data_IF_433510021411
#
_entry.id   IF_433510021411
#
_cell.length_a   1.000
_cell.length_b   1.000
_cell.length_c   1.000
_cell.angle_alpha   90.00
_cell.angle_beta   90.00
_cell.angle_gamma   90.00
#
_symmetry.space_group_name_H-M   'P 1'
#
loop_
_entity.id
_entity.type
_entity.pdbx_description
1 polymer ?
#
# COMPACT_ATOMS: atom_id res chain seq x y z
N UNK A 1 2.43 8.61 -16.95
CA UNK A 1 2.84 7.12 -17.46
C UNK A 1 2.08 6.32 -17.62
N UNK A 2 1.86 5.23 -18.29
CA UNK A 2 1.03 3.78 -17.85
C UNK A 2 1.48 2.87 -16.84
N UNK A 3 0.53 2.49 -16.33
CA UNK A 3 0.52 1.45 -15.15
C UNK A 3 1.79 0.42 -15.55
N UNK A 4 1.79 -0.25 -16.89
CA UNK A 4 3.01 -0.96 -17.34
C UNK A 4 4.70 -0.51 -17.27
N UNK A 5 4.59 0.43 -17.81
CA UNK A 5 6.04 0.91 -17.82
C UNK A 5 6.72 1.29 -16.40
N UNK A 6 5.65 2.18 -15.72
CA UNK A 6 5.90 2.22 -14.39
C UNK A 6 6.57 0.89 -13.47
N UNK A 7 5.34 -0.18 -13.91
CA UNK A 7 5.93 -1.43 -12.45
C UNK A 7 7.09 -2.15 -13.46
N UNK A 8 7.29 -2.18 -14.48
CA UNK A 8 8.83 -2.45 -15.19
C UNK A 8 9.55 -1.85 -14.68
N UNK A 9 9.65 0.05 -15.00
CA UNK A 9 10.60 0.87 -13.90
C UNK A 9 10.98 0.39 -12.59
N UNK A 10 9.63 -0.13 -12.42
CA UNK A 10 9.93 -0.30 -10.69
C UNK A 10 10.80 -1.41 -10.16
N UNK A 11 10.79 -2.56 -10.83
CA UNK A 11 11.04 -3.56 -11.21
C UNK A 11 12.61 -3.76 -11.24
N UNK A 12 12.96 -2.82 -12.29
CA UNK A 12 14.51 -2.98 -12.60
C UNK A 12 15.43 -2.19 -11.91
N UNK A 13 14.43 -0.99 -10.83
CA UNK A 13 15.00 -0.49 -9.40
C UNK A 13 15.30 -0.84 -8.72
N UNK A 14 14.50 -2.40 -8.47
CA UNK A 14 15.02 -2.97 -7.19
C UNK A 14 15.64 -4.15 -7.61
N UNK A 15 15.85 -4.62 -8.90
CA UNK A 15 16.72 -5.68 -9.06
C UNK A 15 18.15 -4.95 -9.17
N UNK A 16 18.38 -3.16 -9.57
CA UNK A 16 19.27 -2.52 -9.48
C UNK A 16 19.88 -2.24 -7.76
N UNK A 17 19.30 -2.15 -7.00
CA UNK A 17 19.61 -2.03 -6.02
C UNK A 17 20.37 -3.35 -5.14
N UNK A 18 19.66 -4.23 -5.32
CA UNK A 18 20.38 -5.40 -4.75
C UNK A 18 21.13 -6.19 -5.41
N UNK A 19 21.45 -5.61 -6.51
CA UNK A 19 22.38 -6.05 -7.04
C UNK A 19 23.85 -5.07 -7.09
N UNK A 20 23.75 -3.97 -6.62
CA UNK A 20 24.76 -2.99 -6.46
C UNK A 20 25.24 -3.28 -4.94
N UNK A 21 24.41 -3.51 -4.02
CA UNK A 21 24.53 -4.17 -2.67
C UNK A 21 25.19 -5.15 -2.39
N UNK A 22 25.33 -5.69 -3.62
CA UNK A 22 26.20 -7.42 -3.78
C UNK A 22 27.39 -6.80 -3.58
N UNK A 23 28.38 -5.71 -4.50
CA UNK A 23 29.47 -5.24 -4.54
C UNK A 23 29.77 -4.38 -3.47
N UNK A 24 28.88 -3.93 -2.95
CA UNK A 24 29.20 -2.49 -2.07
C UNK A 24 30.25 -2.82 -0.71
N UNK A 25 31.43 -1.96 -0.45
CA UNK A 25 31.85 -1.64 0.93
C UNK A 25 31.46 -0.92 2.04
N UNK A 26 30.79 -0.12 1.49
CA UNK A 26 30.51 0.69 2.63
C UNK A 26 29.01 0.67 2.85
N UNK A 27 28.81 0.42 4.17
CA UNK A 27 27.22 0.63 4.84
C UNK A 27 26.59 1.50 4.46
N UNK A 28 26.48 2.74 4.41
CA UNK A 28 25.91 4.16 3.87
C UNK A 28 25.44 3.73 2.29
N UNK A 29 26.40 2.90 1.64
CA UNK A 29 25.92 2.63 0.26
C UNK A 29 24.75 2.06 0.14
N UNK A 30 24.97 1.11 0.87
CA UNK A 30 24.41 -0.11 1.59
C UNK A 30 22.96 0.33 1.82
N UNK A 31 22.65 0.94 2.69
CA UNK A 31 21.64 1.60 3.07
C UNK A 31 21.14 2.63 2.15
N UNK A 32 21.49 2.93 1.50
CA UNK A 32 20.93 3.78 0.26
C UNK A 32 20.66 2.97 -1.16
N UNK A 33 20.99 1.96 -1.38
CA UNK A 33 20.75 1.12 -2.52
C UNK A 33 19.88 0.34 -2.09
N UNK A 34 19.59 -0.52 -0.81
CA UNK A 34 18.63 -1.09 -0.08
C UNK A 34 17.17 -0.09 0.09
N UNK A 35 17.33 1.03 0.92
CA UNK A 35 16.22 1.44 1.65
C UNK A 35 15.99 2.39 0.18
N UNK A 36 16.70 3.09 -0.53
CA UNK A 36 16.48 4.70 -1.07
C UNK A 36 16.02 3.34 -2.68
N UNK A 37 16.94 2.63 -3.29
CA UNK A 37 16.94 2.03 -4.83
C UNK A 37 15.77 0.99 -4.89
N UNK A 38 15.88 -0.12 -4.21
CA UNK A 38 14.85 -0.83 -3.78
C UNK A 38 13.92 -0.74 -3.11
N UNK A 39 13.57 0.01 -2.07
CA UNK A 39 12.66 0.79 -1.37
C UNK A 39 11.82 1.58 -2.52
N UNK A 40 11.69 2.31 -3.55
CA UNK A 40 11.31 2.72 -4.02
C UNK A 40 10.85 2.28 -5.42
N UNK A 41 11.62 1.01 -5.47
CA UNK A 41 11.42 0.57 -6.83
C UNK A 41 10.13 -0.69 -6.59
N UNK A 42 10.21 -0.84 -5.00
CA UNK A 42 8.93 -1.84 -4.55
C UNK A 42 7.98 -0.94 -4.23
N UNK A 43 8.22 -0.14 -4.11
CA UNK A 43 6.85 0.82 -3.85
C UNK A 43 5.87 0.93 -5.02
N UNK A 44 6.63 1.31 -6.17
CA UNK A 44 5.63 1.29 -7.76
C UNK A 44 5.07 0.34 -7.88
N UNK A 45 6.24 -0.72 -7.98
CA UNK A 45 5.35 -1.92 -8.38
C UNK A 45 3.89 -2.68 -7.37
N UNK A 46 4.05 -2.49 -6.04
CA UNK A 46 3.40 -2.73 -4.91
C UNK A 46 2.17 -1.82 -4.96
N UNK A 47 2.12 -0.31 -5.15
CA UNK A 47 1.23 -0.12 -5.19
C UNK A 47 0.12 -0.07 -7.03
N UNK A 48 1.06 -0.15 -7.62
CA UNK A 48 0.58 -0.07 -8.98
C UNK A 48 -0.91 -1.28 -9.08
N UNK A 49 0.57 -1.92 -8.52
CA UNK A 49 -0.48 -3.68 -8.42
C UNK A 49 -1.93 -3.23 -7.64
N UNK A 50 -1.91 -3.20 -6.65
CA UNK A 50 -2.67 -3.15 -5.84
C UNK A 50 -3.73 -1.87 -6.09
N UNK A 51 -3.37 -0.55 -6.83
CA UNK A 51 -4.54 0.26 -7.58
C UNK A 51 -5.25 -0.91 -8.89
N UNK A 52 -4.78 -1.40 -9.71
CA UNK A 52 -5.20 -2.44 -10.82
C UNK A 52 -6.25 -3.29 -10.37
N UNK A 53 -5.68 -4.06 -9.35
CA UNK A 53 -6.40 -5.03 -8.87
C UNK A 53 -7.87 -4.67 -8.37
N UNK A 54 -7.73 -3.21 -7.54
CA UNK A 54 -8.84 -2.54 -7.50
C UNK A 54 -9.75 -1.76 -8.31
N UNK A 55 -9.30 -2.25 -9.89
CA UNK A 55 -9.79 -1.06 -11.12
C UNK A 55 -10.65 -2.62 -11.48
N UNK A 56 -9.55 -3.72 -11.45
CA UNK A 56 -10.11 -4.51 -12.63
C UNK A 56 -11.50 -5.41 -11.70
N UNK A 57 -10.97 -5.18 -10.34
CA UNK A 57 -12.29 -6.56 -9.61
C UNK A 57 -12.96 -5.48 -8.16
N UNK A 58 -14.05 -4.88 -9.11
CA UNK A 58 -14.96 -4.07 -8.19
C UNK A 58 -15.85 -4.73 -7.08
N UNK A 59 -16.88 -6.18 -7.78
CA UNK A 59 -17.90 -7.12 -6.72
C UNK A 59 -16.62 -8.03 -6.20
N UNK A 60 -15.41 -8.27 -6.36
CA UNK A 60 -15.21 -9.50 -5.74
C UNK A 60 -13.31 -8.84 -5.09
N UNK A 61 -13.60 -7.74 -4.83
CA UNK A 61 -12.41 -7.24 -4.38
C UNK A 61 -12.22 -7.46 -3.23
N UNK A 62 -12.33 -7.94 -2.08
CA UNK A 62 -12.23 -8.50 -0.40
C UNK A 62 -11.50 -9.94 -1.26
N UNK A 63 -11.61 -10.72 -2.16
CA UNK A 63 -10.83 -11.97 -2.51
C UNK A 63 -9.89 -11.50 -3.33
N UNK A 64 -9.67 -10.88 -4.34
CA UNK A 64 -8.67 -10.26 -5.40
C UNK A 64 -7.20 -10.14 -4.39
N UNK A 65 -7.73 -8.94 -3.51
CA UNK A 65 -7.08 -8.44 -2.67
C UNK A 65 -6.66 -9.16 -1.96
N UNK A 66 -7.37 -10.01 -1.44
CA UNK A 66 -6.17 -11.07 0.14
C UNK A 66 -5.29 -12.05 -1.16
N UNK A 67 -6.02 -12.44 -2.25
CA UNK A 67 -4.85 -13.32 -3.24
C UNK A 67 -3.62 -12.15 -3.50
N UNK A 68 -3.94 -11.14 -4.24
CA UNK A 68 -2.88 -10.31 -4.36
C UNK A 68 -1.90 -9.74 -3.67
N UNK A 69 -2.35 -9.68 -1.84
CA UNK A 69 -1.32 -9.43 -1.37
C UNK A 69 -0.95 -10.67 -0.31
N UNK A 70 -1.39 -12.15 -0.89
CA UNK A 70 -0.66 -13.21 -0.19
C UNK A 70 1.02 -13.68 -0.69
N UNK A 71 1.15 -12.55 -2.00
CA UNK A 71 2.75 -12.99 -1.97
C UNK A 71 3.72 -12.27 -0.84
N UNK A 72 3.47 -11.59 -0.21
CA UNK A 72 4.29 -11.03 0.78
C UNK A 72 4.38 -12.12 2.28
N UNK A 73 2.96 -12.64 2.58
CA UNK A 73 3.46 -13.66 3.79
C UNK A 73 4.22 -15.35 2.54
N UNK A 74 3.91 -15.38 1.69
CA UNK A 74 4.35 -16.69 0.82
C UNK A 74 6.46 -16.33 1.01
N UNK A 75 6.47 -15.00 0.68
CA UNK A 75 7.79 -15.25 0.59
C UNK A 75 8.21 -14.73 1.90
N UNK A 76 7.91 -14.37 2.98
CA UNK A 76 8.19 -14.84 4.34
C UNK A 76 8.27 -16.12 5.02
N UNK A 77 7.61 -16.99 4.32
CA UNK A 77 7.93 -18.32 4.76
C UNK A 77 8.81 -19.36 3.86
N UNK A 78 9.22 -18.76 3.26
CA UNK A 78 10.43 -18.72 2.17
C UNK A 78 11.77 -18.15 2.55
N UNK A 79 11.76 -17.21 2.99
CA UNK A 79 12.67 -16.24 2.92
C UNK A 79 13.17 -16.57 4.10
N UNK A 80 13.00 -17.15 5.56
CA UNK A 80 14.10 -17.13 6.61
C UNK A 80 14.71 -18.53 6.18
N UNK A 81 14.38 -19.70 6.08
CA UNK A 81 15.22 -20.56 5.48
C UNK A 81 16.23 -20.93 4.08
N UNK A 82 15.84 -19.85 3.12
CA UNK A 82 16.29 -19.84 1.45
C UNK A 82 17.53 -19.03 2.04
N UNK A 83 17.20 -17.44 3.15
CA UNK A 83 18.33 -17.17 2.90
C UNK A 83 19.65 -17.26 4.03
N UNK A 84 18.78 -18.02 4.84
CA UNK A 84 19.90 -18.80 5.96
C UNK A 84 20.53 -19.76 5.02
N UNK A 85 20.41 -20.68 4.02
CA UNK A 85 20.88 -21.66 2.89
C UNK A 85 21.65 -20.52 2.46
N UNK A 86 21.75 -19.61 1.62
CA UNK A 86 22.02 -18.73 0.57
C UNK A 86 23.57 -17.99 1.58
N UNK A 87 23.25 -17.52 2.41
CA UNK A 87 24.04 -16.87 3.74
C UNK A 87 25.27 -18.13 3.83
N UNK A 88 24.57 -19.28 4.13
CA UNK A 88 25.56 -20.41 4.48
C UNK A 88 26.64 -20.74 3.45
N UNK A 89 26.05 -20.77 2.30
CA UNK A 89 26.88 -21.15 1.07
C UNK A 89 27.45 -20.43 -0.05
N UNK A 90 26.77 -18.88 -0.27
CA UNK A 90 27.09 -17.87 -1.06
C UNK A 90 28.00 -16.88 -0.25
N UNK A 91 27.68 -16.81 1.08
CA UNK A 91 28.09 -15.72 1.56
C UNK A 91 26.68 -14.16 1.10
N UNK A 92 27.03 -13.32 2.33
CA UNK A 92 25.68 -11.80 2.17
C UNK A 92 25.44 -11.64 0.55
N UNK A 93 27.35 -11.08 0.04
CA UNK A 93 27.38 -10.73 -1.12
C UNK A 93 26.56 -11.73 -2.36
N UNK A 94 27.07 -13.02 -2.30
CA UNK A 94 26.11 -13.76 -3.31
C UNK A 94 24.67 -13.89 -2.77
N UNK A 95 24.24 -14.05 -1.47
CA UNK A 95 22.97 -13.54 -1.01
C UNK A 95 22.28 -12.63 -1.80
N UNK A 96 22.71 -10.91 -1.92
CA UNK A 96 22.19 -9.98 -2.27
C UNK A 96 22.13 -10.24 -3.83
N UNK A 97 23.37 -10.83 -4.32
CA UNK A 97 23.22 -10.39 -6.21
C UNK A 97 22.02 -11.79 -6.58
N UNK A 98 22.04 -13.38 -5.62
CA UNK A 98 20.63 -13.86 -6.11
C UNK A 98 19.60 -13.33 -5.23
N UNK A 99 19.05 -12.85 -5.00
CA UNK A 99 17.61 -11.75 -3.97
C UNK A 99 17.61 -11.11 -5.48
N UNK A 100 19.06 -10.04 -6.02
CA UNK A 100 18.48 -9.16 -7.12
C UNK A 100 17.92 -9.80 -8.55
N UNK A 101 18.66 -11.24 -8.54
CA UNK A 101 18.49 -12.07 -9.35
C UNK A 101 16.44 -12.71 -9.68
N UNK A 102 16.58 -12.89 -8.11
CA UNK A 102 15.04 -13.58 -8.20
C UNK A 102 14.11 -12.00 -8.06
N UNK A 103 13.99 -10.84 -7.82
CA UNK A 103 13.56 -9.46 -7.83
C UNK A 103 13.78 -9.51 -9.52
N UNK A 104 14.46 -9.73 -10.44
CA UNK A 104 14.34 -9.29 -11.81
C UNK A 104 12.88 -9.88 -12.61
N UNK A 105 12.58 -11.27 -11.69
CA UNK A 105 10.62 -11.78 -12.06
C UNK A 105 10.08 -10.92 -12.17
N UNK A 106 10.22 -9.46 -11.40
CA UNK A 106 9.40 -8.78 -11.19
C UNK A 106 8.83 -7.68 -12.42
N UNK A 107 9.74 -7.83 -13.36
CA UNK A 107 10.51 -7.71 -15.02
C UNK A 107 9.18 -8.09 -15.53
N UNK A 108 9.18 -9.51 -15.86
CA UNK A 108 8.35 -10.40 -16.03
C UNK A 108 6.89 -10.75 -15.80
N UNK A 109 6.76 -10.65 -14.62
CA UNK A 109 5.75 -10.31 -13.99
C UNK A 109 4.80 -9.12 -14.66
N UNK A 110 5.38 -7.71 -14.63
CA UNK A 110 4.98 -6.54 -15.06
C UNK A 110 4.58 -6.37 -16.61
N UNK A 111 5.51 -7.13 -16.89
CA UNK A 111 4.58 -7.16 -18.74
C UNK A 111 3.49 -7.88 -19.05
N UNK A 112 3.62 -9.45 -18.22
CA UNK A 112 1.74 -10.11 -18.22
C UNK A 112 0.73 -9.33 -18.20
N UNK A 113 1.07 -7.89 -17.02
CA UNK A 113 -0.18 -6.86 -16.59
C UNK A 113 -0.72 -6.69 -18.15
N UNK A 114 -1.90 -6.74 -18.19
CA UNK A 114 -2.39 -6.54 -19.53
C UNK A 114 -3.18 -5.09 -18.80
N UNK A 115 -3.32 -4.12 -19.96
CA UNK A 115 -4.00 -2.51 -19.80
C UNK A 115 -5.41 -2.95 -20.25
N UNK A 116 -6.70 -3.02 -19.73
CA UNK A 116 -8.03 -2.61 -19.92
C UNK A 116 -8.53 -1.77 -20.20
N UNK A 117 -9.97 -1.50 -21.07
CA UNK A 117 -9.58 -0.60 -22.34
C UNK A 117 -10.81 0.21 -21.67
N UNK A 118 -10.19 0.85 -20.09
CA UNK A 118 -10.94 2.37 -19.56
C UNK A 118 -10.45 3.72 -20.02
N UNK A 119 -9.10 2.88 -20.64
CA UNK A 119 -8.16 3.85 -21.19
C UNK A 119 -8.22 4.31 -22.62
N UNK A 120 -9.34 3.42 -23.17
CA UNK A 120 -9.89 3.27 -24.99
C UNK A 120 -11.31 3.10 -24.80
N UNK A 121 -11.68 4.16 -23.67
CA UNK A 121 -13.72 4.67 -23.97
C UNK A 121 -13.10 6.01 -24.81
N UNK A 122 -12.99 6.34 -26.10
CA UNK A 122 -12.71 7.73 -26.80
C UNK A 122 -13.77 8.42 -26.56
N UNK A 123 -13.91 8.93 -25.66
CA UNK A 123 -14.59 10.51 -24.60
C UNK A 123 -13.57 10.88 -23.66
N UNK A 124 -12.31 10.71 -24.23
CA UNK A 124 -11.34 12.07 -23.89
C UNK A 124 -9.82 12.20 -24.28
N UNK A 125 -10.18 12.21 -26.04
CA UNK A 125 -9.31 12.15 -26.47
C UNK A 125 -9.49 13.23 -27.98
N UNK A 126 -10.77 14.02 -27.50
CA UNK A 126 -11.51 14.73 -28.38
C UNK A 126 -10.83 16.82 -27.29
N UNK A 127 -9.76 16.59 -27.73
CA UNK A 127 -10.04 18.39 -27.82
C UNK A 127 -11.11 18.84 -29.04
N UNK A 128 -12.65 18.51 -28.25
CA UNK A 128 -13.74 19.86 -28.50
C UNK A 128 -13.17 21.25 -28.77
N UNK A 129 -13.01 21.81 -29.21
CA UNK A 129 -13.09 23.03 -29.50
C UNK A 129 -14.48 23.19 -29.20
N UNK A 130 -15.00 23.92 -28.22
CA UNK A 130 -16.02 24.34 -27.24
C UNK A 130 -16.02 25.82 -28.50
N UNK A 131 -15.61 25.84 -29.74
CA UNK A 131 -15.86 27.31 -30.02
C UNK A 131 -17.19 27.99 -29.29
N UNK A 132 -17.56 28.21 -28.43
CA UNK A 132 -18.13 29.28 -27.83
C UNK A 132 -18.38 30.20 -28.21
N UNK A 133 -19.95 30.78 -29.04
CA UNK A 133 -19.88 31.67 -29.84
C UNK A 133 -20.92 32.32 -28.70
N UNK A 134 -20.35 32.92 -27.93
CA UNK A 134 -21.11 34.31 -26.89
C UNK A 134 -21.04 34.98 -28.31
N UNK A 135 -22.56 35.07 -28.78
CA UNK A 135 -23.21 36.02 -29.25
C UNK A 135 -23.99 37.12 -27.92
N UNK A 136 -23.71 38.53 -27.47
CA UNK A 136 -24.40 38.97 -26.37
C UNK A 136 -25.52 39.06 -26.39
N UNK A 137 -25.63 39.37 -25.19
CA UNK A 137 -27.29 39.83 -24.47
C UNK A 137 -27.70 40.96 -25.07
N UNK A 138 -28.81 41.30 -24.99
CA UNK A 138 -29.86 42.11 -24.75
C UNK A 138 -29.68 43.69 -25.23
N UNK A 139 -30.43 44.08 -26.72
CA UNK A 139 -31.36 45.19 -26.65
C UNK A 139 -32.05 45.40 -27.37
N UNK A 140 -33.60 45.76 -26.97
CA UNK A 140 -34.20 46.93 -28.50
C UNK A 140 -34.72 47.31 -29.63
N UNK A 141 -35.77 46.98 -29.92
CA UNK A 141 -36.59 47.97 -30.66
C UNK A 141 -36.49 48.59 -32.22
N UNK A 142 -37.17 48.41 -32.95
CA UNK A 142 -37.30 49.16 -33.98
C UNK A 142 -37.80 48.22 -35.53
N UNK A 143 -38.79 48.98 -35.79
CA UNK A 143 -39.92 48.81 -37.14
C UNK A 143 -38.63 48.70 -38.93
N UNK A 144 -39.56 47.94 -39.49
CA UNK A 144 -39.65 48.02 -40.78
C UNK A 144 -38.57 47.28 -41.82
N UNK A 145 -38.99 46.93 -42.77
CA UNK A 145 -38.43 47.49 -43.96
C UNK A 145 -37.14 46.70 -44.66
N UNK A 146 -37.62 45.13 -45.66
CA UNK A 146 -36.45 45.02 -46.95
C UNK A 146 -35.90 45.81 -48.03
N UNK A 147 -34.34 45.49 -47.50
CA UNK A 147 -34.23 45.35 -49.28
C UNK A 147 -32.97 44.30 -49.61
N UNK A 148 -32.78 44.44 -51.06
CA UNK A 148 -31.67 43.78 -51.53
C UNK A 148 -30.09 44.24 -51.66
N UNK A 149 -29.28 42.71 -51.65
CA UNK A 149 -28.19 42.72 -52.64
C UNK A 149 -27.03 43.80 -52.78
N UNK A 150 -25.58 42.96 -52.66
CA UNK A 150 -24.74 43.52 -53.36
C UNK A 150 -23.43 43.75 -53.26
N UNK A 151 -22.23 42.93 -53.53
CA UNK A 151 -20.73 43.18 -53.85
C UNK A 151 -19.92 43.38 -52.83
N UNK A 152 -18.75 42.92 -52.52
CA UNK A 152 -17.60 43.14 -52.56
C UNK A 152 -17.09 44.01 -52.15
N UNK A 153 -15.51 44.24 -51.20
CA UNK A 153 -14.14 43.64 -51.85
C UNK A 153 -13.16 44.48 -50.14
N UNK A 154 -12.10 44.01 -50.67
CA UNK A 154 -10.32 44.47 -49.97
C UNK A 154 -10.30 45.05 -48.63
N UNK A 155 -9.57 44.23 -48.31
CA UNK A 155 -8.18 44.52 -47.72
C UNK A 155 -8.07 45.49 -46.24
N UNK A 156 -6.45 44.91 -45.58
CA UNK A 156 -5.99 45.23 -44.66
C UNK A 156 -6.57 44.84 -43.10
N UNK A 157 -5.87 44.26 -42.02
CA UNK A 157 -4.54 44.58 -41.55
C UNK A 157 -3.74 43.86 -41.04
N UNK A 158 -2.53 42.99 -40.94
CA UNK A 158 -2.20 42.16 -39.99
C UNK A 158 -1.57 42.72 -38.87
N UNK A 159 -1.79 42.28 -37.95
CA UNK A 159 -1.51 41.81 -36.39
C UNK A 159 -0.93 40.22 -35.83
N UNK A 160 0.48 39.86 -36.23
CA UNK A 160 0.66 38.80 -35.41
C UNK A 160 0.47 38.59 -34.02
N UNK A 161 0.11 37.83 -33.25
CA UNK A 161 0.09 37.94 -31.81
C UNK A 161 0.62 36.75 -30.99
N UNK A 162 1.84 37.30 -30.49
CA UNK A 162 2.78 36.37 -30.04
C UNK A 162 2.68 35.54 -28.79
N UNK A 163 1.87 34.57 -28.14
CA UNK A 163 1.43 34.37 -26.78
C UNK A 163 1.01 33.18 -26.32
N UNK A 164 1.59 32.50 -27.14
CA UNK A 164 0.98 30.85 -26.31
C UNK A 164 1.97 30.06 -25.91
N UNK A 165 3.02 30.66 -25.44
CA UNK A 165 4.06 29.70 -24.58
C UNK A 165 3.83 29.52 -23.19
N UNK A 166 2.84 30.05 -22.71
CA UNK A 166 2.67 30.39 -20.99
C UNK A 166 1.76 29.70 -20.27
N UNK A 167 1.70 28.35 -19.83
CA UNK A 167 1.44 27.56 -18.94
C UNK A 167 1.14 25.90 -18.85
N UNK A 168 2.44 25.30 -19.49
CA UNK A 168 2.30 24.15 -19.04
C UNK A 168 2.59 23.63 -17.65
N UNK A 169 3.31 24.47 -16.66
CA UNK A 169 4.28 24.12 -15.64
C UNK A 169 2.59 24.60 -14.92
N UNK A 170 2.28 25.06 -14.68
CA UNK A 170 0.84 25.62 -13.59
C UNK A 170 0.02 24.34 -13.56
N UNK A 171 -0.30 23.66 -15.02
CA UNK A 171 -1.05 22.78 -14.93
C UNK A 171 -0.52 21.10 -14.39
N UNK A 172 0.70 21.09 -14.53
CA UNK A 172 1.43 19.87 -13.82
C UNK A 172 1.05 20.15 -12.14
N UNK A 173 1.40 21.10 -11.57
CA UNK A 173 1.11 21.04 -10.01
C UNK A 173 -0.30 21.38 -9.96
N UNK A 174 -1.27 21.92 -10.48
CA UNK A 174 -2.62 21.65 -10.19
C UNK A 174 -3.03 20.05 -10.48
N UNK A 175 -2.60 19.20 -11.45
CA UNK A 175 -3.10 17.74 -11.28
C UNK A 175 -2.39 17.22 -10.27
N UNK A 176 -1.02 17.78 -9.98
CA UNK A 176 -0.22 17.18 -8.59
C UNK A 176 -0.65 17.54 -7.32
N UNK A 177 -1.30 18.56 -7.29
CA UNK A 177 -2.52 18.95 -6.10
C UNK A 177 -3.90 18.13 -5.71
N UNK A 178 -4.63 18.19 -7.24
CA UNK A 178 -5.71 17.72 -7.05
C UNK A 178 -5.47 15.98 -7.23
N UNK A 179 -4.17 15.01 -7.45
CA UNK A 179 -3.37 13.76 -6.56
C UNK A 179 -3.26 13.54 -5.67
N UNK A 180 -2.97 14.29 -4.51
CA UNK A 180 -2.44 14.67 -3.11
C UNK A 180 -3.95 15.35 -2.94
N UNK A 181 -4.96 14.65 -2.94
CA UNK A 181 -6.30 14.94 -2.23
C UNK A 181 -6.26 15.17 -1.11
N UNK A 182 -5.74 16.10 -0.30
CA UNK A 182 -5.74 16.68 0.90
C UNK A 182 -7.12 16.55 2.01
N UNK A 183 -8.23 16.61 0.78
CA UNK A 183 -9.57 16.48 1.62
C UNK A 183 -9.85 14.88 2.42
N UNK A 184 -9.08 13.88 2.00
CA UNK A 184 -9.16 12.46 3.09
C UNK A 184 -8.67 12.28 3.92
N UNK A 185 -8.02 13.55 4.67
CA UNK A 185 -6.90 13.85 5.54
C UNK A 185 -8.18 14.42 6.70
N UNK A 186 -9.16 15.61 6.05
CA UNK A 186 -10.51 15.65 6.50
C UNK A 186 -11.62 14.85 7.04
N UNK A 187 -11.37 13.64 6.32
CA UNK A 187 -12.83 12.54 6.56
C UNK A 187 -12.44 11.93 7.84
N UNK A 188 -13.04 11.90 8.76
CA UNK A 188 -13.43 11.30 9.92
C UNK A 188 -12.85 9.82 10.03
N UNK A 189 -13.74 9.26 9.00
CA UNK A 189 -13.51 7.60 8.64
C UNK A 189 -12.57 7.32 7.95
N UNK A 190 -12.10 7.72 7.66
CA UNK A 190 -10.51 8.11 6.86
C UNK A 190 -9.27 7.87 7.90
N UNK A 191 -9.13 8.85 8.68
CA UNK A 191 -9.12 9.47 9.72
C UNK A 191 -8.55 8.12 10.73
N UNK A 192 -9.68 7.77 11.29
CA UNK A 192 -9.93 6.38 12.05
C UNK A 192 -9.14 5.40 11.59
N UNK A 193 -9.51 4.83 10.26
CA UNK A 193 -8.91 3.83 9.35
C UNK A 193 -7.44 3.95 9.44
N UNK A 194 -7.14 4.98 9.31
CA UNK A 194 -5.79 5.34 8.83
C UNK A 194 -4.43 4.73 10.67
N UNK A 195 -5.53 5.49 11.72
CA UNK A 195 -5.07 5.66 13.11
C UNK A 195 -4.78 3.47 12.92
N UNK A 196 -5.85 3.66 13.14
CA UNK A 196 -5.84 2.20 13.08
C UNK A 196 -5.24 0.81 12.50
N UNK A 197 -4.78 1.28 11.02
CA UNK A 197 -3.45 0.39 9.95
C UNK A 197 -2.06 1.58 10.80
N UNK A 198 -2.38 2.29 10.99
CA UNK A 198 -0.62 2.77 11.82
C UNK A 198 -0.43 2.08 13.04
N UNK A 199 -0.90 1.76 13.64
CA UNK A 199 -0.83 0.80 14.76
C UNK A 199 -0.75 -0.51 14.60
N UNK A 200 -1.15 -1.25 14.09
CA UNK A 200 -1.15 -2.30 13.54
C UNK A 200 -0.07 -2.59 12.67
N UNK A 201 0.68 -1.50 11.78
CA UNK A 201 1.60 -1.48 11.16
C UNK A 201 3.05 -1.44 12.02
N UNK A 202 3.29 -0.52 12.75
CA UNK A 202 3.91 -0.24 13.86
C UNK A 202 4.36 -1.68 14.75
N UNK A 203 3.52 -2.59 14.75
CA UNK A 203 3.40 -3.64 15.73
C UNK A 203 3.94 -4.63 14.72
N UNK A 204 3.16 -4.98 13.80
CA UNK A 204 3.52 -6.16 12.45
C UNK A 204 5.26 -5.72 12.42
N UNK A 205 5.68 -4.55 11.80
CA UNK A 205 6.52 -4.34 10.86
C UNK A 205 8.28 -4.44 12.28
N UNK A 206 7.67 -4.43 13.12
CA UNK A 206 8.89 -4.59 14.47
C UNK A 206 8.41 -5.68 14.65
N UNK A 207 8.04 -6.11 14.86
CA UNK A 207 7.75 -7.88 15.03
C UNK A 207 8.77 -8.52 13.65
N UNK A 208 8.06 -8.44 12.60
CA UNK A 208 8.62 -9.00 11.40
C UNK A 208 10.62 -8.63 11.39
N UNK A 209 10.61 -8.01 12.00
CA UNK A 209 12.55 -7.54 12.36
C UNK A 209 12.54 -8.46 13.21
N UNK A 210 12.01 -8.32 14.43
CA UNK A 210 12.81 -8.83 16.08
C UNK A 210 12.09 -10.41 16.15
N UNK A 211 11.27 -11.02 15.35
CA UNK A 211 11.04 -12.43 15.74
C UNK A 211 12.30 -13.07 15.84
N UNK A 212 12.52 -13.31 14.67
CA UNK A 212 13.61 -14.41 15.08
C UNK A 212 14.65 -14.10 15.79
N UNK A 213 15.86 -12.93 16.36
CA UNK A 213 16.40 -12.20 17.39
C UNK A 213 15.38 -13.35 18.75
N UNK A 214 14.41 -12.73 19.15
CA UNK A 214 13.48 -13.11 20.28
C UNK A 214 13.67 -14.82 20.41
N UNK A 215 13.29 -15.10 19.17
CA UNK A 215 13.58 -16.54 19.54
C UNK A 215 14.35 -17.19 20.36
N UNK A 216 15.80 -16.71 19.05
CA UNK A 216 17.23 -16.66 19.56
C UNK A 216 17.74 -16.77 21.43
N UNK A 217 16.67 -15.33 21.80
CA UNK A 217 17.03 -14.70 23.27
C UNK A 217 16.15 -15.78 24.27
N UNK A 218 14.92 -16.35 23.33
CA UNK A 218 14.47 -17.44 24.57
C UNK A 218 15.34 -18.84 24.31
N UNK A 219 16.75 -19.03 23.59
CA UNK A 219 17.22 -20.26 23.49
C UNK A 219 17.06 -20.86 22.31
N UNK A 220 16.00 -20.65 21.61
CA UNK A 220 15.77 -21.61 19.91
C UNK A 220 17.45 -21.28 19.77
N UNK A 221 17.36 -22.59 18.98
CA UNK A 221 18.94 -22.82 17.94
C UNK A 221 17.98 -21.52 16.96
N UNK A 222 19.40 -21.09 16.29
CA UNK A 222 19.45 -20.43 14.92
C UNK A 222 18.64 -20.99 13.83
N UNK A 223 18.43 -22.82 13.39
CA UNK A 223 17.64 -23.14 12.66
C UNK A 223 15.66 -23.26 13.21
N UNK A 224 16.01 -23.42 14.67
CA UNK A 224 14.71 -23.44 15.19
C UNK A 224 14.02 -21.58 15.08
N UNK A 225 14.48 -20.68 14.98
CA UNK A 225 14.22 -19.31 14.85
C UNK A 225 13.95 -18.88 13.36
N UNK A 226 14.79 -19.59 12.58
CA UNK A 226 14.27 -19.42 10.74
C UNK A 226 13.14 -19.35 10.70
N UNK A 227 12.81 -20.87 11.35
CA UNK A 227 11.36 -21.12 10.79
C UNK A 227 10.43 -20.30 11.76
N UNK A 228 10.43 -19.48 12.23
CA UNK A 228 9.32 -18.63 13.37
C UNK A 228 8.81 -17.45 12.06
N UNK A 229 9.61 -17.32 10.84
CA UNK A 229 8.68 -16.46 10.14
C UNK A 229 8.40 -17.27 8.98
N UNK A 230 7.91 -18.46 9.08
CA UNK A 230 7.02 -19.25 8.35
C UNK A 230 5.82 -19.64 9.27
N UNK A 231 5.68 -19.66 10.48
CA UNK A 231 4.51 -20.28 11.42
C UNK A 231 3.92 -18.31 10.93
N UNK A 232 4.76 -17.73 10.76
CA UNK A 232 4.07 -16.19 10.74
C UNK A 232 3.28 -16.11 9.47
N UNK A 233 3.99 -16.24 8.19
CA UNK A 233 3.58 -16.44 6.79
C UNK A 233 2.53 -17.50 6.68
N UNK A 234 2.68 -18.60 6.88
CA UNK A 234 1.63 -19.24 7.05
C UNK A 234 -0.03 -19.25 7.86
N UNK A 235 0.41 -18.40 8.87
CA UNK A 235 -1.02 -17.75 9.58
C UNK A 235 -1.64 -16.72 9.07
N UNK A 236 -0.53 -15.52 8.63
CA UNK A 236 -1.11 -14.66 7.26
C UNK A 236 -1.88 -14.91 6.70
N UNK A 237 -1.42 -15.91 5.64
CA UNK A 237 -2.02 -16.40 4.57
C UNK A 237 -3.08 -16.99 4.62
N UNK A 238 -3.69 -17.38 6.02
CA UNK A 238 -5.09 -18.40 6.28
C UNK A 238 -5.91 -16.94 6.82
N UNK A 239 -5.17 -16.18 7.43
CA UNK A 239 -6.29 -15.03 8.38
C UNK A 239 -6.77 -13.87 7.06
N UNK A 240 -5.47 -13.84 5.86
CA UNK A 240 -6.43 -13.36 4.55
C UNK A 240 -7.80 -13.94 3.61
N UNK A 241 -7.49 -15.36 3.80
CA UNK A 241 -8.21 -16.32 3.15
C UNK A 241 -9.89 -16.28 4.22
N UNK A 242 -9.79 -16.41 5.00
CA UNK A 242 -10.91 -16.70 6.16
C UNK A 242 -11.90 -15.65 5.48
N UNK A 243 -11.69 -14.76 5.63
CA UNK A 243 -12.31 -13.29 5.60
C UNK A 243 -13.41 -13.16 4.19
N UNK A 244 -12.72 -13.10 3.17
CA UNK A 244 -13.18 -13.41 2.05
C UNK A 244 -13.92 -14.51 1.33
N UNK A 245 -13.67 -15.70 2.21
CA UNK A 245 -14.14 -17.22 2.02
C UNK A 245 -15.52 -17.27 2.84
N UNK A 246 -15.24 -17.05 3.93
CA UNK A 246 -16.66 -16.94 5.05
C UNK A 246 -17.77 -15.89 4.51
N UNK A 247 -17.53 -14.86 3.85
CA UNK A 247 -18.64 -13.95 3.11
C UNK A 247 -19.23 -14.48 2.11
N UNK A 248 -18.11 -15.49 0.99
CA UNK A 248 -19.33 -16.22 0.12
C UNK A 248 -19.95 -17.40 0.46
N UNK A 249 -19.89 -17.87 1.83
CA UNK A 249 -21.04 -18.87 2.43
C UNK A 249 -22.17 -18.00 3.09
N UNK A 250 -22.16 -16.97 3.08
CA UNK A 250 -23.53 -16.12 3.67
C UNK A 250 -23.07 -15.35 4.86
N UNK A 251 -22.33 -15.74 5.76
CA UNK A 251 -21.16 -15.32 6.93
C UNK A 251 -21.24 -13.79 7.16
N UNK A 252 -22.07 -13.01 7.48
CA UNK A 252 -21.79 -11.43 6.98
C UNK A 252 -21.83 -10.34 8.29
N UNK A 253 -20.63 -11.13 9.19
CA UNK A 253 -20.04 -9.77 10.87
C UNK A 253 -20.30 -8.91 9.93
N UNK A 254 -19.98 -7.80 10.82
CA UNK A 254 -19.66 -6.11 10.52
C UNK A 254 -17.59 -6.65 10.08
N UNK A 255 -17.41 -5.87 9.38
CA UNK A 255 -15.79 -5.72 9.07
C UNK A 255 -14.89 -5.05 10.65
N UNK A 256 -15.65 -4.64 11.07
CA UNK A 256 -15.27 -3.90 12.62
C UNK A 256 -15.09 -4.67 13.54
N UNK A 257 -16.09 -6.25 13.78
CA UNK A 257 -15.97 -7.36 13.93
C UNK A 257 -14.41 -8.15 14.00
N UNK A 258 -14.47 -8.07 12.99
CA UNK A 258 -13.26 -9.05 12.34
C UNK A 258 -12.11 -8.49 12.47
N UNK A 259 -11.93 -7.17 12.18
CA UNK A 259 -10.95 -6.46 12.81
C UNK A 259 -10.14 -6.63 13.85
N UNK A 260 -11.15 -6.54 15.26
CA UNK A 260 -11.47 -6.52 16.67
C UNK A 260 -11.13 -8.07 17.18
N UNK A 261 -11.46 -8.46 16.53
CA UNK A 261 -11.21 -9.67 16.49
C UNK A 261 -9.66 -10.50 16.31
N UNK A 262 -9.48 -10.26 15.11
CA UNK A 262 -7.66 -10.25 14.88
C UNK A 262 -6.56 -9.47 15.64
N UNK A 263 -7.33 -8.61 15.86
CA UNK A 263 -6.02 -7.82 17.06
C UNK A 263 -6.31 -8.61 18.41
N UNK A 264 -7.34 -8.76 18.70
CA UNK A 264 -7.59 -9.55 20.10
C UNK A 264 -6.78 -11.03 19.86
N UNK A 265 -6.42 -11.71 19.20
CA UNK A 265 -5.59 -13.03 18.85
C UNK A 265 -4.09 -12.16 18.79
N UNK A 266 -3.86 -11.10 18.14
CA UNK A 266 -2.68 -10.63 18.09
C UNK A 266 -2.45 -10.04 19.56
N UNK A 267 -3.26 -9.49 20.38
CA UNK A 267 -2.76 -8.84 21.60
C UNK A 267 -2.47 -10.52 22.45
N UNK A 268 -3.87 -11.22 22.77
CA UNK A 268 -3.15 -12.18 23.60
C UNK A 268 -2.15 -13.08 23.19
N UNK A 269 -1.93 -13.44 22.19
CA UNK A 269 -0.51 -14.41 21.48
C UNK A 269 0.65 -13.63 22.03
N UNK A 270 1.02 -12.24 21.62
CA UNK A 270 2.17 -11.11 22.47
C UNK A 270 1.95 -10.95 24.06
N UNK A 271 0.48 -11.43 24.88
CA UNK A 271 0.56 -11.64 26.82
C UNK A 271 1.16 -13.05 26.64
N UNK A 272 0.81 -14.21 26.00
CA UNK A 272 1.23 -15.17 26.30
C UNK A 272 2.72 -15.35 26.01
N UNK A 273 3.42 -14.92 25.22
CA UNK A 273 4.72 -15.39 24.57
C UNK A 273 5.64 -15.29 25.73
N UNK A 274 5.41 -14.40 26.98
CA UNK A 274 6.40 -14.61 28.06
C UNK A 274 5.86 -15.94 29.01
N UNK A 275 5.04 -16.24 28.46
CA UNK A 275 5.17 -17.45 29.29
C UNK A 275 5.32 -19.17 28.91
N UNK A 276 5.60 -18.74 27.44
CA UNK A 276 5.42 -19.98 26.72
C UNK A 276 7.28 -20.22 25.77
N UNK A 277 8.18 -20.68 26.50
CA UNK A 277 9.25 -21.06 26.12
C UNK A 277 9.43 -22.11 24.59
N UNK A 278 8.72 -23.34 24.89
CA UNK A 278 9.48 -24.01 23.86
C UNK A 278 9.06 -24.49 22.56
N UNK A 279 10.04 -24.47 21.50
CA UNK A 279 9.74 -24.15 19.80
C UNK A 279 8.39 -24.48 19.34
N UNK A 280 7.80 -25.20 19.64
CA UNK A 280 6.49 -26.19 19.01
C UNK A 280 5.18 -24.39 19.45
N UNK A 281 5.14 -24.23 20.96
CA UNK A 281 4.76 -23.41 21.26
C UNK A 281 4.73 -21.57 20.75
N UNK A 282 6.49 -21.51 20.47
CA UNK A 282 6.47 -20.29 19.85
C UNK A 282 6.32 -20.14 18.42
N UNK A 283 6.30 -21.27 17.05
CA UNK A 283 5.63 -21.62 16.54
C UNK A 283 4.00 -20.99 16.70
N UNK A 284 3.34 -21.77 17.34
CA UNK A 284 1.94 -22.20 17.42
C UNK A 284 1.62 -20.04 17.43
N UNK A 285 2.16 -19.58 18.54
CA UNK A 285 1.90 -17.95 18.99
C UNK A 285 2.63 -17.14 17.79
N UNK A 286 3.61 -17.72 17.22
CA UNK A 286 4.05 -16.92 16.10
C UNK A 286 2.91 -17.11 14.94
N UNK A 287 2.30 -18.22 14.50
CA UNK A 287 1.19 -18.55 13.59
C UNK A 287 0.19 -17.63 14.09
N UNK A 288 -0.15 -17.50 15.68
CA UNK A 288 -1.55 -16.79 15.40
C UNK A 288 -1.32 -15.34 15.39
N UNK A 289 -0.53 -14.70 15.64
CA UNK A 289 -0.28 -13.26 15.32
C UNK A 289 -0.86 -13.06 13.89
N UNK A 290 0.29 -14.12 13.06
CA UNK A 290 0.34 -14.47 11.43
C UNK A 290 -1.33 -14.28 11.35
N UNK A 291 -2.35 -14.79 11.70
CA UNK A 291 -3.43 -15.10 11.38
C UNK A 291 -4.70 -13.92 11.91
N UNK A 292 -3.85 -13.21 12.92
CA UNK A 292 -4.34 -11.73 13.47
C UNK A 292 -3.98 -10.65 12.57
N UNK A 293 -3.06 -10.68 11.95
CA UNK A 293 -2.55 -9.43 11.17
C UNK A 293 -3.47 -9.78 9.43
N UNK A 294 -3.04 -11.02 9.37
CA UNK A 294 -3.94 -11.29 7.95
C UNK A 294 -5.23 -11.05 8.28
N UNK A 295 -6.09 -10.92 9.29
CA UNK A 295 -7.69 -11.04 9.31
C UNK A 295 -7.43 -9.12 8.92
N UNK A 296 -6.91 -8.78 9.89
CA UNK A 296 -6.41 -7.22 10.54
C UNK A 296 -6.56 -6.12 9.19
N UNK A 297 -5.02 -6.93 8.79
CA UNK A 297 -5.09 -5.83 7.56
C UNK A 297 -5.94 -6.06 5.73
N UNK A 298 -6.37 -7.19 6.13
CA UNK A 298 -7.27 -7.47 5.05
C UNK A 298 -9.08 -6.91 5.27
N UNK A 299 -9.09 -6.85 6.36
CA UNK A 299 -10.31 -5.86 6.82
C UNK A 299 -10.34 -4.24 6.40
N UNK A 300 -8.73 -3.89 7.31
CA UNK A 300 -8.57 -2.50 6.82
C UNK A 300 -8.52 -2.19 5.39
N UNK A 301 -7.97 -3.14 4.59
CA UNK A 301 -7.71 -2.66 3.39
C UNK A 301 -9.41 -2.93 2.41
N UNK A 302 -10.60 -3.83 2.96
CA UNK A 302 -11.63 -3.50 2.26
C UNK A 302 -12.66 -2.43 2.67
N UNK A 303 -12.09 -2.41 3.89
CA UNK A 303 -12.97 -0.68 4.64
C UNK A 303 -12.87 0.25 4.02
N UNK A 304 -11.67 0.34 3.88
CA UNK A 304 -10.91 1.79 2.90
C UNK A 304 -11.10 1.70 1.22
N UNK A 305 -11.63 0.70 1.19
CA UNK A 305 -12.10 0.38 -0.63
C UNK A 305 -13.34 1.03 -0.76
N UNK A 306 -14.34 0.35 0.39
CA UNK A 306 -15.59 1.15 0.08
C UNK A 306 -16.10 2.47 0.88
N UNK A 307 -14.97 2.83 1.51
CA UNK A 307 -15.24 4.43 2.29
C UNK A 307 -15.29 5.60 0.75
N UNK A 308 -14.28 5.42 -0.22
CA UNK A 308 -14.22 6.42 -1.25
C UNK A 308 -14.53 5.65 -2.74
N UNK A 309 -14.26 6.61 -3.43
CA UNK A 309 -14.84 6.33 -4.82
C UNK A 309 -13.35 6.37 -5.41
N UNK A 310 -13.88 5.51 -6.83
CA UNK A 310 -12.62 4.77 -7.32
C UNK A 310 -11.59 5.53 -8.30
N UNK A 311 -11.66 7.13 -8.16
CA UNK A 311 -11.29 8.26 -8.83
C UNK A 311 -10.02 8.79 -7.55
N UNK A 312 -10.58 8.45 -6.27
CA UNK A 312 -9.33 8.98 -4.81
C UNK A 312 -8.82 7.77 -4.66
N UNK A 313 -9.05 6.67 -4.99
CA UNK A 313 -8.64 5.38 -4.73
C UNK A 313 -7.00 5.36 -4.51
N UNK A 314 -6.63 5.84 -5.99
CA UNK A 314 -4.92 5.89 -5.78
C UNK A 314 -4.51 6.94 -4.69
N UNK A 315 -5.36 8.10 -4.35
CA UNK A 315 -4.87 9.24 -3.51
C UNK A 315 -4.87 8.50 -2.14
N UNK A 316 -5.47 7.26 -1.91
CA UNK A 316 -5.99 7.15 -0.27
C UNK A 316 -4.95 5.85 -0.14
N UNK A 317 -4.59 5.10 -1.07
CA UNK A 317 -3.12 4.31 -1.32
C UNK A 317 -1.57 5.12 -1.25
N UNK A 318 -1.69 6.33 -1.80
CA UNK A 318 -0.75 6.79 -0.83
C UNK A 318 -0.16 7.45 0.06
N UNK A 319 -1.26 8.29 0.45
CA UNK A 319 -2.16 8.47 2.09
C UNK A 319 -1.39 7.26 3.24
N UNK A 320 -1.95 6.21 2.72
CA UNK A 320 -2.13 5.07 3.59
C UNK A 320 -0.11 4.50 3.71
N UNK A 321 0.16 4.57 2.39
CA UNK A 321 1.98 4.43 1.84
C UNK A 321 2.79 5.19 3.31
N UNK A 322 2.06 6.21 2.93
CA UNK A 322 3.15 7.46 3.68
C UNK A 322 3.27 7.24 4.99
N UNK A 323 1.90 7.21 5.65
CA UNK A 323 1.61 7.06 7.27
C UNK A 323 2.16 5.78 7.48
N UNK A 324 1.78 4.31 6.86
CA UNK A 324 2.20 3.36 7.24
C UNK A 324 3.87 3.23 7.21
N UNK A 325 4.46 3.41 6.41
CA UNK A 325 5.79 3.64 6.00
C UNK A 325 6.47 4.18 7.67
N UNK A 326 5.70 5.42 7.82
CA UNK A 326 6.48 6.33 9.02
C UNK A 326 6.04 5.15 10.33
N UNK A 327 5.10 4.74 10.19
CA UNK A 327 4.29 3.96 11.57
C UNK A 327 5.52 2.95 11.94
N UNK A 328 5.74 2.20 10.68
CA UNK A 328 6.90 0.99 10.62
C UNK A 328 7.60 0.98 10.57
N UNK A 329 8.70 2.13 10.41
CA UNK A 329 9.91 2.68 10.92
C UNK A 329 10.19 3.19 12.14
N UNK A 330 8.74 3.79 12.98
CA UNK A 330 9.13 4.01 14.07
C UNK A 330 9.20 2.86 15.13
N UNK A 331 7.92 1.52 14.53
CA UNK A 331 8.39 0.61 14.81
C UNK A 331 9.44 -0.26 15.45
N UNK A 332 10.18 -0.21 14.18
CA UNK A 332 11.85 -0.99 14.38
C UNK A 332 12.17 -0.47 15.25
N UNK A 333 12.39 1.13 14.87
CA UNK A 333 13.55 1.92 15.70
C UNK A 333 13.04 1.70 17.40
N UNK A 334 12.25 2.17 18.03
CA UNK A 334 11.36 2.17 18.84
C UNK A 334 11.49 0.87 19.89
N UNK A 335 11.46 -0.19 18.89
CA UNK A 335 11.12 -1.64 19.50
C UNK A 335 13.09 -1.44 19.97
N UNK A 336 14.09 -1.50 18.93
CA UNK A 336 15.36 -1.61 18.77
C UNK A 336 16.01 -0.80 20.28
N UNK A 337 15.68 0.85 20.60
CA UNK A 337 15.67 1.12 21.61
C UNK A 337 15.35 0.86 23.03
N UNK A 338 14.06 0.39 23.17
CA UNK A 338 14.01 -0.60 24.32
C UNK A 338 14.50 -1.81 24.54
N UNK A 339 14.88 -2.19 23.48
CA UNK A 339 15.54 -3.66 23.64
C UNK A 339 17.35 -3.75 24.27
N UNK A 340 17.34 -2.34 23.76
CA UNK A 340 18.99 -1.99 23.68
C UNK A 340 18.53 -1.52 25.50
N UNK A 341 17.87 -0.79 25.73
CA UNK A 341 17.98 -0.10 27.22
C UNK A 341 17.52 -1.33 28.77
N UNK A 342 16.44 -2.49 27.84
CA UNK A 342 15.96 -3.22 28.68
C UNK A 342 16.59 -4.29 29.28
N UNK A 343 17.74 -4.94 27.49
CA UNK A 343 18.37 -6.25 27.69
C UNK A 343 17.32 -7.37 27.32
N UNK A 344 16.12 -7.24 27.22
CA UNK A 344 15.30 -8.34 26.92
C UNK A 344 14.00 -7.88 26.06
N UNK A 345 13.16 -8.78 25.26
CA UNK A 345 12.12 -8.47 24.67
C UNK A 345 10.68 -8.51 25.29
N UNK A 346 10.78 -8.85 26.80
CA UNK A 346 9.17 -8.96 27.71
C UNK A 346 8.83 -7.15 27.46
N UNK A 347 9.66 -6.56 27.59
CA UNK A 347 8.89 -5.17 27.10
C UNK A 347 8.33 -4.88 25.99
N UNK A 348 9.23 -4.66 25.14
CA UNK A 348 8.92 -4.75 23.67
C UNK A 348 7.86 -5.30 23.39
N UNK A 349 7.35 -6.63 23.86
CA UNK A 349 5.96 -7.48 23.44
C UNK A 349 4.89 -6.78 24.62
N UNK A 350 5.27 -6.28 25.23
CA UNK A 350 4.34 -5.72 26.47
C UNK A 350 3.62 -4.11 25.32
N UNK A 351 4.61 -3.74 24.83
CA UNK A 351 4.29 -2.32 24.15
C UNK A 351 3.58 -2.54 22.64
N UNK A 352 3.74 -3.82 22.46
CA UNK A 352 3.50 -4.79 21.37
C UNK A 352 2.11 -5.04 21.58
N UNK A 353 1.80 -5.65 22.54
CA UNK A 353 0.40 -5.96 23.50
C UNK A 353 -0.82 -4.25 23.23
N UNK A 354 -0.07 -3.65 24.26
CA UNK A 354 -0.71 -2.39 24.35
C UNK A 354 -1.04 -1.39 23.22
N UNK A 355 -0.24 -1.41 21.91
CA UNK A 355 0.03 -0.43 20.80
C UNK A 355 -1.02 -1.14 20.40
N UNK A 356 -0.98 -2.45 19.78
CA UNK A 356 -2.47 -3.79 19.01
C UNK A 356 -3.75 -3.15 19.48
N UNK A 357 -3.99 -3.15 21.12
CA UNK A 357 -5.00 -2.96 22.16
C UNK A 357 -5.77 -1.32 21.17
N UNK A 358 -4.76 -0.09 21.03
CA UNK A 358 -5.08 0.65 20.67
C UNK A 358 -5.91 0.68 19.51
N UNK A 359 -5.90 -0.49 18.50
CA UNK A 359 -6.49 -0.31 17.43
C UNK A 359 -8.48 -0.06 17.66
N UNK A 360 -8.61 -1.16 18.90
CA UNK A 360 -9.57 -1.33 18.74
C UNK A 360 -10.77 -0.51 19.14
N UNK A 361 -10.71 0.57 19.85
CA UNK A 361 -11.18 1.82 20.04
C UNK A 361 -11.96 2.72 18.64
N UNK A 362 -10.56 2.77 17.77
CA UNK A 362 -10.70 3.50 16.48
C UNK A 362 -11.07 2.35 15.63
N UNK A 363 -11.02 0.89 15.16
CA UNK A 363 -12.57 0.21 14.52
C UNK A 363 -14.08 0.44 15.24
N UNK A 364 -14.35 0.46 16.57
CA UNK A 364 -15.57 0.20 16.82
C UNK A 364 -15.84 1.74 16.84
N UNK A 365 -15.18 3.20 17.19
CA UNK A 365 -15.38 4.85 17.14
C UNK A 365 -15.64 4.68 15.36
N UNK A 366 -15.31 4.20 14.45
CA UNK A 366 -15.51 4.15 12.61
C UNK A 366 -16.99 3.24 12.65
N UNK A 367 -16.71 2.11 13.51
CA UNK A 367 -18.84 1.67 12.52
C UNK A 367 -19.24 2.66 13.60
N UNK A 368 -19.48 3.02 15.25
CA UNK A 368 -20.40 4.32 15.48
C UNK A 368 -20.56 5.22 14.73
N UNK A 369 -19.72 5.66 14.13
CA UNK A 369 -19.77 7.04 13.04
C UNK A 369 -20.66 6.09 12.06
N UNK A 370 -19.92 5.39 11.50
CA UNK A 370 -20.55 5.20 10.23
C UNK A 370 -22.66 4.39 10.10
N UNK A 371 -23.21 4.01 11.35
CA UNK A 371 -24.14 3.87 11.59
C UNK A 371 -24.81 5.21 11.89
N UNK A 372 -24.21 6.23 12.83
CA UNK A 372 -25.21 7.39 13.02
C UNK A 372 -25.25 8.20 12.15
N UNK A 373 -24.14 8.04 10.71
CA UNK A 373 -24.73 9.07 9.75
C UNK A 373 -25.49 8.18 8.73
N UNK A 374 -26.39 6.95 8.88
CA UNK A 374 -27.09 5.80 8.23
C UNK A 374 -28.29 6.06 8.82
N UNK A 375 -28.73 6.73 9.62
CA UNK A 375 -29.74 7.19 10.67
C UNK A 375 -30.26 8.40 10.03
#
# INVERSE_FOLDING_TARGET
>A
MGSRPMMVFGGLLTTTGFMLTSISSNVFAVAVFIVGLSGIGTAFSTFISLALTASYFKDKYPLANGLSTMGVPIGMMAYGPVTQLLLGTYGWRGTMLLVGGISFHLVACAMLVRLDPSSSSPDNEQYQEVSVNDGDENQSAGEGRDCTDDKTDNSKKSCCDPDHRQNRTGMCCRNIVKAIDMALLTDVRFVLLICARCTANFTYSAWVVYMVSHGQFQGLSEIQASFLPTAFGVGNVIGKLVLPFLQQIGIKPSMTFWACFGAGIVNVSFLLDAFIRPFIGQLALTGFVGVGYGVVFQALDVMVRFLVSDDRFVSVLGWQGMFVGVAGTLGGLISGWIYEWTGGFSIVLCVFAGVTLLSIPFFVTEALYAKRKAL
#
